data_IF_798886574212
#
_entry.id   IF_798886574212
#
_cell.length_a   1.000
_cell.length_b   1.000
_cell.length_c   1.000
_cell.angle_alpha   90.00
_cell.angle_beta   90.00
_cell.angle_gamma   90.00
#
_symmetry.space_group_name_H-M   'P 1'
#
loop_
_entity.id
_entity.type
_entity.pdbx_description
1 polymer ?
#
# COMPACT_ATOMS: atom_id res chain seq x y z
N UNK A 1 18.72 37.16 14.29
CA UNK A 1 18.16 35.60 13.81
C UNK A 1 17.77 35.83 12.52
N UNK A 2 17.72 36.13 11.22
CA UNK A 2 17.04 35.88 10.34
C UNK A 2 18.19 35.47 9.22
N UNK A 3 19.60 35.94 9.70
CA UNK A 3 20.91 35.62 9.01
C UNK A 3 21.19 34.31 9.21
N UNK A 4 21.17 33.78 10.79
CA UNK A 4 21.08 32.59 11.32
C UNK A 4 20.88 31.28 11.03
N UNK A 5 19.17 31.77 10.44
CA UNK A 5 18.01 30.59 9.90
C UNK A 5 19.12 30.29 8.29
N UNK A 6 19.38 31.76 8.05
CA UNK A 6 19.86 31.20 6.07
C UNK A 6 20.68 30.51 6.48
N UNK A 7 21.83 30.32 6.93
CA UNK A 7 22.92 29.74 6.96
C UNK A 7 22.58 28.33 7.34
N UNK A 8 21.60 28.06 8.15
CA UNK A 8 21.46 26.62 8.72
C UNK A 8 20.69 25.85 7.74
N UNK A 9 19.57 26.31 6.55
CA UNK A 9 18.86 26.28 5.70
C UNK A 9 20.39 26.00 4.54
N UNK A 10 20.97 26.61 4.15
CA UNK A 10 21.95 26.72 3.15
C UNK A 10 22.49 25.12 3.73
N UNK A 11 23.23 25.10 4.83
CA UNK A 11 24.45 23.52 5.57
C UNK A 11 23.42 22.64 5.10
N UNK A 12 22.01 22.47 5.86
CA UNK A 12 21.05 21.25 5.31
C UNK A 12 20.15 21.21 4.19
N UNK A 13 20.59 22.21 3.49
CA UNK A 13 20.32 22.01 1.35
C UNK A 13 21.82 21.09 1.32
N UNK A 14 22.79 21.47 1.46
CA UNK A 14 24.02 21.07 1.05
C UNK A 14 24.19 19.56 1.28
N UNK A 15 24.24 19.42 2.89
CA UNK A 15 23.94 18.24 3.16
C UNK A 15 22.91 17.01 2.55
N UNK A 16 21.58 17.28 2.40
CA UNK A 16 20.70 17.16 2.45
C UNK A 16 20.88 16.39 0.22
N UNK A 17 21.28 17.57 -0.59
CA UNK A 17 21.76 17.32 -1.87
C UNK A 17 22.80 16.33 -2.31
N UNK A 18 23.94 16.41 -1.09
CA UNK A 18 24.81 15.24 -1.16
C UNK A 18 24.20 13.55 -1.07
N UNK A 19 23.57 13.11 -0.17
CA UNK A 19 22.78 11.91 -0.35
C UNK A 19 21.90 11.85 -1.00
N UNK A 20 21.02 12.65 -1.78
CA UNK A 20 20.23 12.61 -2.47
C UNK A 20 20.87 12.25 -3.79
N UNK A 21 22.38 12.66 -4.06
CA UNK A 21 22.95 13.19 -5.30
C UNK A 21 23.84 11.61 -5.43
N UNK A 22 24.48 11.18 -4.44
CA UNK A 22 25.10 9.95 -3.89
C UNK A 22 24.01 8.68 -4.69
N UNK A 23 22.78 8.70 -4.36
CA UNK A 23 22.18 8.06 -4.46
C UNK A 23 21.51 7.90 -5.84
N UNK A 24 21.40 9.01 -6.54
CA UNK A 24 20.74 8.98 -7.82
C UNK A 24 22.15 8.55 -8.83
N UNK A 25 23.28 8.87 -8.55
CA UNK A 25 24.59 8.39 -9.14
C UNK A 25 23.93 7.20 -8.91
N UNK A 26 24.06 6.30 -7.52
CA UNK A 26 24.89 4.90 -7.75
C UNK A 26 23.44 3.87 -8.73
N UNK A 27 21.94 4.58 -8.85
CA UNK A 27 21.12 4.57 -9.47
C UNK A 27 21.23 4.34 -10.98
N UNK A 28 22.09 5.44 -11.45
CA UNK A 28 22.50 5.68 -12.97
C UNK A 28 23.20 4.49 -13.26
N UNK A 29 24.22 4.80 -12.57
CA UNK A 29 25.11 3.20 -12.60
C UNK A 29 24.69 2.31 -12.89
N UNK A 30 23.91 1.55 -11.68
CA UNK A 30 22.96 0.18 -12.05
C UNK A 30 22.08 0.12 -13.10
N UNK A 31 21.33 1.59 -13.26
CA UNK A 31 20.36 1.58 -14.99
C UNK A 31 21.29 1.09 -16.02
N UNK A 32 22.68 1.57 -15.85
CA UNK A 32 23.41 1.65 -17.03
C UNK A 32 23.65 0.75 -17.47
N UNK A 33 24.62 -0.12 -16.44
CA UNK A 33 24.71 -1.26 -16.20
C UNK A 33 23.80 -2.61 -16.64
N UNK A 34 22.82 -2.71 -16.28
CA UNK A 34 21.94 -3.51 -16.54
C UNK A 34 21.50 -3.24 -17.99
N UNK A 35 21.61 -2.31 -18.43
CA UNK A 35 21.28 -2.15 -20.13
C UNK A 35 22.57 -2.20 -21.09
N UNK A 36 23.59 -3.06 -20.21
CA UNK A 36 25.27 -2.98 -21.36
C UNK A 36 25.68 -2.15 -21.64
N UNK A 37 25.54 -1.24 -21.09
CA UNK A 37 25.97 0.22 -21.57
C UNK A 37 27.28 0.70 -21.00
N UNK A 38 28.19 1.15 -22.12
CA UNK A 38 29.12 1.93 -21.29
C UNK A 38 28.59 3.36 -20.70
N UNK A 39 29.49 4.02 -19.84
CA UNK A 39 29.77 5.16 -19.72
C UNK A 39 29.77 6.30 -20.55
N UNK A 40 30.89 6.21 -21.82
CA UNK A 40 31.38 6.88 -22.97
C UNK A 40 29.53 6.46 -23.73
N UNK A 41 28.83 5.62 -23.61
CA UNK A 41 27.30 5.40 -24.68
C UNK A 41 26.72 6.32 -23.98
N UNK A 42 26.57 5.86 -22.81
CA UNK A 42 25.79 7.25 -21.85
C UNK A 42 25.27 8.54 -21.79
N UNK A 43 27.32 9.36 -21.93
CA UNK A 43 27.61 10.44 -22.26
C UNK A 43 26.79 10.98 -23.82
N UNK A 44 27.52 10.28 -24.74
CA UNK A 44 26.85 10.54 -26.00
C UNK A 44 25.70 10.70 -26.29
N UNK A 45 25.01 9.80 -25.63
CA UNK A 45 23.17 9.60 -25.65
C UNK A 45 22.76 10.93 -24.88
N UNK A 46 23.02 11.68 -24.09
CA UNK A 46 22.19 12.67 -23.33
C UNK A 46 23.52 14.04 -23.83
N UNK A 47 24.97 13.61 -24.44
CA UNK A 47 25.45 14.84 -24.54
C UNK A 47 26.64 15.65 -24.28
N UNK A 48 27.25 14.62 -22.99
CA UNK A 48 28.03 14.64 -22.32
C UNK A 48 29.50 14.35 -22.61
N UNK A 49 30.83 14.20 -22.01
CA UNK A 49 31.61 13.97 -21.59
C UNK A 49 31.29 12.30 -21.00
N UNK A 50 32.25 11.39 -21.43
CA UNK A 50 32.86 10.32 -20.40
C UNK A 50 32.85 10.90 -19.25
N UNK A 51 33.61 11.58 -18.87
CA UNK A 51 34.43 12.26 -17.21
C UNK A 51 33.00 12.20 -16.63
N UNK A 52 32.03 13.03 -17.28
CA UNK A 52 31.30 13.75 -16.56
C UNK A 52 30.23 12.70 -16.53
N UNK A 53 29.86 11.63 -17.00
CA UNK A 53 28.98 10.35 -16.62
C UNK A 53 29.62 9.54 -15.40
N UNK A 54 31.07 9.60 -15.50
CA UNK A 54 31.73 9.19 -14.41
C UNK A 54 31.64 10.08 -13.09
N UNK A 55 31.73 11.28 -13.02
CA UNK A 55 31.08 12.39 -11.65
C UNK A 55 29.93 11.89 -11.45
N UNK A 56 28.81 11.87 -12.23
CA UNK A 56 27.55 11.78 -11.74
C UNK A 56 27.41 10.66 -10.73
N UNK A 57 28.05 9.32 -11.61
CA UNK A 57 27.55 7.88 -11.13
C UNK A 57 28.52 8.01 -9.63
N UNK A 58 29.30 9.03 -9.42
CA UNK A 58 30.27 8.81 -7.91
C UNK A 58 29.24 10.07 -6.71
N UNK A 59 28.26 10.53 -7.38
CA UNK A 59 27.44 11.29 -6.79
C UNK A 59 27.65 13.25 -6.84
N UNK A 60 28.70 13.26 -7.83
CA UNK A 60 29.24 14.68 -8.30
C UNK A 60 28.61 15.70 -9.37
N UNK A 61 27.65 15.29 -9.22
CA UNK A 61 26.57 15.74 -10.47
C UNK A 61 25.61 16.92 -9.74
N UNK A 62 25.95 17.63 -8.60
CA UNK A 62 25.38 18.53 -7.71
C UNK A 62 24.98 20.20 -9.37
N UNK A 63 25.98 20.38 -10.03
CA UNK A 63 26.06 21.27 -10.80
C UNK A 63 25.24 20.86 -12.10
N UNK A 64 24.95 20.26 -12.39
CA UNK A 64 23.61 19.62 -13.39
C UNK A 64 21.97 20.54 -13.03
N UNK A 65 21.71 20.87 -14.05
CA UNK A 65 20.84 21.39 -13.93
C UNK A 65 19.56 20.15 -13.94
N UNK A 66 18.20 20.42 -13.43
CA UNK A 66 17.02 19.70 -13.83
C UNK A 66 17.00 18.60 -15.02
N UNK A 67 16.92 19.30 -16.18
CA UNK A 67 16.86 19.08 -17.88
C UNK A 67 18.24 18.58 -17.59
N UNK A 68 19.66 18.66 -17.58
CA UNK A 68 20.23 17.52 -17.66
C UNK A 68 20.19 16.22 -16.76
N UNK A 69 19.65 16.37 -15.75
CA UNK A 69 19.01 14.60 -14.93
C UNK A 69 17.76 14.25 -15.39
N UNK A 70 16.41 15.37 -16.19
CA UNK A 70 15.70 14.44 -16.82
C UNK A 70 16.10 14.16 -17.89
N UNK A 71 17.31 14.35 -18.60
CA UNK A 71 17.60 13.37 -19.95
C UNK A 71 18.61 12.16 -19.17
N UNK A 72 19.30 12.34 -18.70
CA UNK A 72 19.48 10.95 -17.79
C UNK A 72 18.79 9.70 -17.65
N UNK A 73 17.82 10.54 -16.91
CA UNK A 73 16.24 9.27 -17.12
C UNK A 73 16.17 8.79 -17.77
N UNK A 74 15.80 9.45 -19.41
CA UNK A 74 15.17 9.58 -20.15
C UNK A 74 16.10 8.51 -20.85
N UNK A 75 17.15 8.53 -20.96
CA UNK A 75 18.19 7.83 -21.96
C UNK A 75 18.31 6.60 -21.18
N UNK A 76 17.93 6.37 -19.74
CA UNK A 76 17.83 4.60 -19.31
C UNK A 76 16.27 4.60 -19.38
N UNK A 77 15.47 4.98 -19.77
CA UNK A 77 14.17 4.73 -19.65
C UNK A 77 13.59 4.58 -18.12
N UNK A 78 14.10 5.65 -17.59
CA UNK A 78 13.55 6.20 -15.93
C UNK A 78 13.92 7.49 -15.73
N UNK A 79 12.30 7.67 -16.26
CA UNK A 79 12.14 9.45 -16.25
C UNK A 79 12.34 9.65 -14.32
N UNK A 80 13.08 10.89 -14.22
CA UNK A 80 13.14 11.50 -13.03
C UNK A 80 11.33 11.92 -12.37
N UNK A 81 11.76 11.47 -11.29
CA UNK A 81 10.76 12.39 -10.68
C UNK A 81 11.21 13.37 -9.22
N UNK A 82 10.66 14.20 -9.27
CA UNK A 82 10.47 15.31 -8.42
C UNK A 82 9.62 15.62 -7.59
N UNK A 83 9.64 15.55 -6.20
CA UNK A 83 7.94 15.50 -5.28
C UNK A 83 8.99 16.14 -3.78
N UNK A 84 8.35 17.42 -3.49
CA UNK A 84 8.74 17.97 -2.52
C UNK A 84 7.98 16.44 -1.05
N UNK A 85 8.71 16.76 -0.15
CA UNK A 85 8.49 15.68 0.99
C UNK A 85 7.12 16.63 1.55
N UNK A 86 6.01 15.65 2.33
CA UNK A 86 4.80 15.63 2.07
C UNK A 86 5.02 16.99 3.79
N UNK A 87 4.19 17.96 3.64
CA UNK A 87 4.65 18.86 4.54
C UNK A 87 4.07 18.19 5.99
N UNK A 88 4.75 18.53 7.37
CA UNK A 88 4.70 18.07 8.44
C UNK A 88 3.10 18.12 8.85
N UNK A 89 2.68 19.34 8.60
CA UNK A 89 0.96 20.16 8.72
C UNK A 89 0.24 18.89 8.02
N UNK A 90 0.20 18.57 7.40
CA UNK A 90 -0.55 17.49 6.38
C UNK A 90 -1.28 16.30 7.07
N UNK A 91 -2.11 15.62 7.41
CA UNK A 91 -2.32 14.76 8.08
C UNK A 91 -1.25 13.26 7.24
N UNK A 92 -0.89 12.53 8.25
CA UNK A 92 -0.39 11.37 7.71
C UNK A 92 -1.13 10.92 6.06
N UNK A 93 -0.55 10.04 5.16
CA UNK A 93 -1.35 9.97 4.18
C UNK A 93 -2.39 8.15 4.33
N UNK A 94 -1.93 7.84 5.46
CA UNK A 94 -2.35 6.64 5.75
C UNK A 94 -3.79 7.07 6.88
N UNK A 95 -3.48 8.50 7.71
CA UNK A 95 -4.58 9.19 8.67
C UNK A 95 -5.91 8.12 8.42
N UNK A 96 -6.39 9.08 7.55
CA UNK A 96 -7.72 8.31 6.35
C UNK A 96 -8.28 7.10 6.30
N UNK A 97 -7.30 6.39 5.84
CA UNK A 97 -6.99 4.88 5.74
C UNK A 97 -7.23 3.94 7.41
N UNK A 98 -6.32 4.50 8.73
CA UNK A 98 -6.53 4.36 9.92
C UNK A 98 -7.57 4.60 10.41
N UNK A 99 -8.24 5.68 10.41
CA UNK A 99 -9.79 6.50 10.59
C UNK A 99 -10.92 5.17 10.34
N UNK A 100 -11.01 4.64 8.88
CA UNK A 100 -11.68 3.57 8.38
C UNK A 100 -11.25 2.64 9.12
N UNK A 101 -10.15 2.11 9.18
CA UNK A 101 -9.63 0.84 10.38
C UNK A 101 -10.50 0.56 11.93
N UNK A 102 -10.25 1.83 12.43
CA UNK A 102 -10.83 1.87 13.77
C UNK A 102 -12.55 1.92 13.45
N UNK A 103 -12.80 2.95 12.72
CA UNK A 103 -14.42 2.62 12.38
C UNK A 103 -15.29 1.52 12.98
N UNK A 104 -14.40 0.72 11.48
CA UNK A 104 -14.85 -0.57 11.34
C UNK A 104 -14.83 -1.85 12.57
N UNK A 105 -13.64 -1.39 12.92
CA UNK A 105 -13.31 -2.14 14.34
C UNK A 105 -14.25 -1.83 15.31
N UNK A 106 -14.36 -0.75 15.79
CA UNK A 106 -15.65 -0.53 16.85
C UNK A 106 -16.96 -0.82 16.59
N UNK A 107 -17.12 -0.50 15.55
CA UNK A 107 -18.67 -0.98 14.74
C UNK A 107 -18.71 -2.69 14.75
N UNK A 108 -18.29 -3.04 14.03
CA UNK A 108 -17.67 -5.09 14.60
C UNK A 108 -18.01 -5.39 16.33
N UNK A 109 -17.24 -4.61 16.74
CA UNK A 109 -17.19 -4.88 18.57
C UNK A 109 -18.03 -4.94 18.71
N UNK A 110 -18.94 -3.18 18.58
CA UNK A 110 -20.33 -2.71 19.25
C UNK A 110 -21.55 -4.25 18.50
N UNK A 111 -21.58 -4.18 17.22
CA UNK A 111 -22.25 -5.66 16.60
C UNK A 111 -22.42 -6.98 17.15
N UNK A 112 -21.11 -6.88 18.01
CA UNK A 112 -20.76 -8.40 18.70
C UNK A 112 -19.86 -9.38 17.86
N UNK A 113 -19.36 -8.69 17.11
CA UNK A 113 -18.06 -9.43 16.54
C UNK A 113 -17.31 -9.19 16.62
N UNK A 114 -15.99 -10.70 17.04
CA UNK A 114 -14.63 -10.49 16.88
C UNK A 114 -13.79 -10.13 15.99
N UNK A 115 -13.67 -8.39 16.22
CA UNK A 115 -13.00 -7.66 15.57
C UNK A 115 -11.52 -7.55 15.32
N UNK A 116 -10.83 -7.70 14.41
CA UNK A 116 -8.92 -8.00 14.70
C UNK A 116 -8.38 -6.76 13.85
N UNK A 117 -7.07 -6.32 14.19
CA UNK A 117 -6.51 -5.22 12.95
C UNK A 117 -5.60 -6.20 12.44
N UNK A 118 -5.47 -5.99 11.06
CA UNK A 118 -4.68 -6.79 9.77
C UNK A 118 -4.14 -7.85 10.03
N UNK A 119 -5.60 -8.43 9.91
CA UNK A 119 -5.92 -10.16 10.22
C UNK A 119 -5.01 -10.77 8.75
N UNK A 120 -4.33 -11.51 9.66
CA UNK A 120 -3.31 -12.41 7.99
C UNK A 120 -4.11 -13.18 7.57
N UNK A 121 -3.70 -13.20 6.19
CA UNK A 121 -5.03 -14.07 5.64
C UNK A 121 -4.03 -15.54 5.50
N UNK A 122 -3.02 -15.44 5.77
CA UNK A 122 -2.17 -16.60 5.96
C UNK A 122 -1.08 -16.33 6.92
N UNK A 123 -1.07 -17.68 8.19
CA UNK A 123 0.00 -17.40 9.32
C UNK A 123 1.47 -17.47 8.79
N UNK A 124 1.94 -18.49 7.82
CA UNK A 124 2.86 -18.45 6.95
C UNK A 124 3.83 -17.17 6.49
N UNK A 125 2.69 -15.91 6.09
CA UNK A 125 3.28 -15.02 5.39
C UNK A 125 2.14 -13.79 5.68
N UNK A 126 2.64 -12.77 7.04
CA UNK A 126 2.46 -11.82 7.49
C UNK A 126 2.30 -10.07 6.86
N UNK A 127 3.19 -10.17 5.57
CA UNK A 127 2.59 -9.46 4.79
C UNK A 127 1.48 -9.88 3.86
N UNK A 128 0.93 -10.30 3.54
CA UNK A 128 -0.80 -10.82 3.25
C UNK A 128 -1.57 -11.07 4.38
N UNK A 129 -1.75 -9.34 5.20
CA UNK A 129 -3.11 -9.51 5.81
C UNK A 129 -4.07 -8.54 5.21
N UNK A 130 -5.46 -8.70 5.38
CA UNK A 130 -6.36 -7.64 5.14
C UNK A 130 -6.31 -6.73 6.21
N UNK A 131 -6.96 -5.66 5.99
CA UNK A 131 -7.04 -4.32 7.12
C UNK A 131 -7.60 -4.79 8.39
N UNK A 132 -8.84 -5.25 8.19
CA UNK A 132 -9.43 -5.79 9.25
C UNK A 132 -10.50 -7.42 8.88
N UNK A 133 -10.09 -8.06 10.44
CA UNK A 133 -11.29 -8.89 10.13
C UNK A 133 -12.48 -9.04 11.36
N UNK A 134 -13.48 -9.56 10.63
CA UNK A 134 -15.03 -9.32 11.42
C UNK A 134 -15.30 -10.88 11.51
N UNK A 135 -15.17 -11.56 12.89
CA UNK A 135 -15.44 -12.96 12.94
C UNK A 135 -16.90 -12.83 13.97
N UNK A 136 -17.80 -13.68 13.23
CA UNK A 136 -18.98 -13.85 14.06
C UNK A 136 -18.62 -15.82 14.17
N UNK A 137 -18.93 -16.21 16.17
CA UNK A 137 -18.49 -17.38 15.56
C UNK A 137 -19.99 -18.00 16.07
N UNK A 138 -21.04 -17.37 16.10
CA UNK A 138 -22.36 -17.79 15.84
C UNK A 138 -22.82 -18.01 14.67
N UNK A 139 -22.56 -17.23 13.53
CA UNK A 139 -23.07 -17.98 12.35
C UNK A 139 -21.94 -18.42 11.40
N UNK A 140 -20.53 -18.52 12.44
CA UNK A 140 -19.42 -19.01 11.47
C UNK A 140 -19.30 -18.26 10.30
N UNK A 141 -19.35 -17.47 10.42
CA UNK A 141 -18.97 -16.26 9.28
C UNK A 141 -17.65 -15.66 9.60
N UNK A 142 -16.49 -15.48 8.55
CA UNK A 142 -15.20 -14.48 8.60
C UNK A 142 -15.28 -13.86 7.47
N UNK A 143 -15.51 -12.30 7.21
CA UNK A 143 -16.03 -10.92 6.83
C UNK A 143 -14.30 -10.20 6.67
N UNK A 144 -13.11 -10.44 6.06
CA UNK A 144 -12.45 -9.80 5.33
C UNK A 144 -12.77 -8.25 5.27
N UNK A 145 -12.35 -7.69 5.46
CA UNK A 145 -12.66 -6.26 5.49
C UNK A 145 -11.33 -4.97 4.70
N UNK A 146 -11.89 -4.65 3.61
CA UNK A 146 -10.71 -3.61 2.94
C UNK A 146 -10.32 -2.20 3.29
N UNK A 147 -9.98 -1.62 3.80
CA UNK A 147 -10.16 -0.25 3.95
C UNK A 147 -9.57 0.90 3.06
N UNK A 148 -10.40 1.97 1.82
CA UNK A 148 -10.22 2.32 0.81
C UNK A 148 -10.07 4.12 1.40
N UNK A 149 -8.94 4.51 2.05
CA UNK A 149 -9.06 6.34 2.01
C UNK A 149 -9.37 6.91 0.25
N UNK A 150 -8.47 6.20 -0.89
CA UNK A 150 -8.43 6.87 -1.77
C UNK A 150 -8.26 4.81 -2.46
N UNK A 151 -9.17 5.02 -3.72
CA UNK A 151 -8.50 3.67 -4.28
C UNK A 151 -8.06 4.10 -5.93
N UNK A 152 -6.82 3.41 -6.01
CA UNK A 152 -6.08 3.85 -6.94
C UNK A 152 -6.28 3.02 -8.17
N UNK A 153 -5.79 1.75 -8.18
CA UNK A 153 -6.29 0.42 -9.23
C UNK A 153 -6.84 -0.16 -8.32
N UNK A 154 -8.19 -0.04 -9.27
CA UNK A 154 -8.93 -1.32 -9.11
C UNK A 154 -9.03 -2.42 -9.15
N UNK A 155 -8.29 -2.51 -10.09
CA UNK A 155 -8.33 -4.26 -10.50
C UNK A 155 -7.31 -4.87 -9.97
N UNK A 156 -6.07 -4.05 -9.14
CA UNK A 156 -5.53 -4.79 -8.61
C UNK A 156 -5.76 -4.71 -7.44
N UNK A 157 -6.91 -4.00 -6.90
CA UNK A 157 -7.48 -4.36 -5.43
C UNK A 157 -7.98 -5.25 -5.37
N UNK A 158 -9.05 -5.36 -6.47
CA UNK A 158 -9.90 -6.94 -7.16
C UNK A 158 -8.86 -8.25 -6.47
N UNK A 159 -8.08 -8.59 -7.50
CA UNK A 159 -7.47 -9.28 -7.62
C UNK A 159 -6.69 -9.62 -5.88
N UNK A 160 -6.07 -8.75 -5.48
CA UNK A 160 -5.54 -8.97 -4.09
C UNK A 160 -6.77 -9.30 -2.86
N UNK A 161 -8.01 -8.76 -3.05
CA UNK A 161 -8.96 -9.00 -2.16
C UNK A 161 -8.92 -10.73 -2.37
N UNK A 162 -9.27 -11.02 -3.78
CA UNK A 162 -9.78 -12.43 -4.28
C UNK A 162 -8.70 -13.20 -3.52
N UNK A 163 -7.37 -13.28 -3.64
CA UNK A 163 -5.79 -14.29 -3.37
C UNK A 163 -6.21 -14.13 -1.72
N UNK A 164 -6.71 -12.69 -1.05
CA UNK A 164 -6.20 -12.91 0.72
C UNK A 164 -7.78 -14.33 0.61
N UNK A 165 -8.72 -13.80 0.38
CA UNK A 165 -10.15 -14.50 0.69
C UNK A 165 -9.90 -16.18 0.22
N UNK A 166 -9.33 -16.54 -0.75
CA UNK A 166 -8.66 -18.31 -1.33
C UNK A 166 -7.79 -18.05 -0.34
N UNK A 167 -7.34 -17.63 -0.02
CA UNK A 167 -6.12 -18.00 0.95
C UNK A 167 -6.36 -18.21 2.83
N UNK A 168 -7.77 -17.64 2.59
CA UNK A 168 -8.64 -17.05 4.23
C UNK A 168 -9.26 -18.77 4.29
N UNK A 169 -10.17 -18.70 3.16
CA UNK A 169 -10.58 -20.37 3.35
C UNK A 169 -10.01 -21.22 3.81
N UNK A 170 -8.72 -21.62 3.23
CA UNK A 170 -7.59 -22.86 3.24
C UNK A 170 -7.73 -22.61 4.67
N UNK A 171 -7.30 -21.20 5.56
CA UNK A 171 -7.64 -20.88 6.92
C UNK A 171 -8.25 -21.49 7.79
N UNK A 172 -9.70 -20.89 7.07
CA UNK A 172 -11.24 -20.93 7.80
C UNK A 172 -11.71 -22.16 8.53
N UNK A 173 -10.98 -23.03 6.62
CA UNK A 173 -11.08 -24.50 7.12
C UNK A 173 -10.38 -25.28 8.26
N UNK A 174 -9.50 -24.71 8.74
CA UNK A 174 -8.28 -25.04 9.58
C UNK A 174 -9.09 -24.72 11.38
N UNK A 175 -9.41 -23.65 10.82
CA UNK A 175 -9.78 -22.95 12.52
C UNK A 175 -10.86 -23.49 12.62
N UNK A 176 -12.15 -23.77 12.01
CA UNK A 176 -13.37 -24.92 11.90
C UNK A 176 -12.62 -25.91 13.22
N UNK A 177 -11.74 -26.55 12.61
CA UNK A 177 -11.62 -27.86 13.64
C UNK A 177 -10.82 -27.31 14.82
N UNK A 178 -10.21 -25.96 15.21
CA UNK A 178 -9.73 -25.47 16.39
C UNK A 178 -10.47 -25.30 17.55
N UNK A 179 -10.98 -25.78 18.35
CA UNK A 179 -11.58 -25.27 19.60
C UNK A 179 -10.35 -25.11 20.32
N UNK A 180 -10.95 -23.65 21.13
CA UNK A 180 -10.63 -22.99 22.43
C UNK A 180 -10.27 -24.50 23.70
N UNK A 181 -9.43 -24.10 24.39
CA UNK A 181 -8.48 -25.37 25.30
C UNK A 181 -9.32 -25.48 26.38
N UNK A 182 -10.35 -24.38 26.61
CA UNK A 182 -11.45 -25.14 27.59
C UNK A 182 -12.82 -25.73 26.72
N UNK A 183 -12.79 -26.01 25.65
CA UNK A 183 -14.14 -26.66 25.12
C UNK A 183 -13.76 -28.32 24.84
N UNK A 184 -12.51 -28.47 25.27
CA UNK A 184 -12.12 -30.04 24.73
C UNK A 184 -12.81 -30.95 25.38
N UNK A 185 -13.43 -30.85 26.45
CA UNK A 185 -13.95 -31.96 27.37
C UNK A 185 -15.97 -32.08 26.80
N UNK A 186 -16.35 -31.62 25.79
CA UNK A 186 -17.27 -31.95 25.61
C UNK A 186 -18.18 -31.97 24.03
N UNK A 187 -17.27 -32.36 23.38
CA UNK A 187 -18.29 -32.82 21.83
C UNK A 187 -17.40 -32.95 20.71
N UNK A 188 -17.54 -34.53 20.45
CA UNK A 188 -16.61 -35.23 19.48
C UNK A 188 -16.22 -34.71 17.79
N UNK A 189 -17.23 -33.91 17.68
CA UNK A 189 -16.68 -33.17 16.31
C UNK A 189 -16.66 -31.67 15.68
N UNK A 190 -15.40 -31.91 15.23
CA UNK A 190 -15.25 -30.18 14.39
C UNK A 190 -16.19 -29.40 13.77
N UNK A 191 -16.77 -28.62 14.28
CA UNK A 191 -17.74 -27.81 13.50
C UNK A 191 -17.47 -26.80 12.66
N UNK A 192 -18.90 -27.11 11.41
CA UNK A 192 -18.78 -26.66 10.31
C UNK A 192 -17.76 -25.74 9.96
N UNK A 193 -16.78 -25.28 8.93
CA UNK A 193 -15.85 -24.38 8.70
C UNK A 193 -16.38 -22.55 8.48
N UNK A 194 -15.83 -21.78 8.60
CA UNK A 194 -16.58 -20.59 8.44
C UNK A 194 -16.56 -20.18 6.99
N UNK A 195 -17.44 -19.63 6.82
CA UNK A 195 -18.01 -19.28 5.26
C UNK A 195 -17.10 -17.36 5.42
N UNK A 196 -15.92 -17.43 4.35
CA UNK A 196 -15.57 -16.28 4.12
C UNK A 196 -16.12 -15.54 3.20
N UNK A 197 -16.15 -14.14 3.77
CA UNK A 197 -16.84 -13.04 3.08
C UNK A 197 -15.80 -12.05 2.66
N UNK A 198 -16.11 -11.13 1.59
CA UNK A 198 -15.18 -10.09 1.06
C UNK A 198 -15.36 -8.79 1.05
N UNK A 199 -15.70 -7.48 1.93
CA UNK A 199 -15.77 -6.33 2.15
C UNK A 199 -14.65 -5.22 1.23
N UNK A 200 -15.37 -4.47 0.56
CA UNK A 200 -14.54 -2.77 0.62
C UNK A 200 -15.12 -2.00 1.47
N UNK A 201 -14.65 -1.55 2.44
CA UNK A 201 -14.48 -0.12 3.10
C UNK A 201 -14.29 1.23 2.32
N UNK A 202 -15.22 1.78 1.32
CA UNK A 202 -14.60 3.18 0.56
C UNK A 202 -14.99 4.76 1.26
N UNK A 203 -14.08 4.96 1.74
CA UNK A 203 -14.13 6.67 1.91
C UNK A 203 -15.24 7.25 0.94
N UNK A 204 -16.22 7.87 1.22
CA UNK A 204 -16.98 8.96 0.22
C UNK A 204 -16.61 9.86 -0.37
N UNK A 205 -15.66 9.86 -0.60
CA UNK A 205 -15.12 10.75 -1.49
C UNK A 205 -15.57 11.31 -2.67
N UNK A 206 -15.92 12.66 -3.39
CA UNK A 206 -16.16 12.44 -4.66
C UNK A 206 -15.35 12.06 -5.72
N UNK A 207 -14.05 11.78 -6.03
CA UNK A 207 -13.18 10.61 -6.46
C UNK A 207 -13.33 9.22 -6.52
N UNK A 208 -13.76 9.05 -5.36
CA UNK A 208 -13.71 7.36 -4.75
C UNK A 208 -15.48 7.06 -5.26
N UNK A 209 -16.52 7.89 -5.50
CA UNK A 209 -17.74 7.76 -6.09
C UNK A 209 -17.77 7.74 -7.56
N UNK A 210 -17.30 8.98 -7.71
CA UNK A 210 -17.01 8.71 -9.81
C UNK A 210 -16.22 7.38 -10.03
N UNK A 211 -15.28 7.07 -9.69
CA UNK A 211 -14.83 5.34 -10.00
C UNK A 211 -15.70 4.48 -9.32
N UNK A 212 -16.15 4.36 -8.85
CA UNK A 212 -17.52 3.26 -8.22
C UNK A 212 -18.47 3.37 -9.28
N UNK A 213 -19.18 4.22 -9.76
CA UNK A 213 -20.01 4.70 -10.71
C UNK A 213 -19.47 4.47 -12.34
N UNK A 214 -18.00 4.17 -12.39
CA UNK A 214 -17.47 4.11 -13.96
C UNK A 214 -17.68 2.45 -14.30
N UNK A 215 -17.54 1.71 -12.79
CA UNK A 215 -17.36 0.49 -13.23
C UNK A 215 -18.53 -0.60 -11.97
N UNK A 216 -19.47 -0.42 -12.96
CA UNK A 216 -21.07 -0.80 -12.14
C UNK A 216 -20.75 -2.48 -11.76
N UNK A 217 -20.97 -2.73 -13.17
CA UNK A 217 -20.75 -4.37 -13.34
C UNK A 217 -19.66 -4.98 -12.60
N UNK A 218 -18.78 -4.38 -12.84
CA UNK A 218 -17.43 -5.32 -11.63
C UNK A 218 -17.25 -5.18 -10.47
N UNK A 219 -18.16 -3.86 -9.80
CA UNK A 219 -18.45 -3.83 -8.83
C UNK A 219 -19.82 -4.82 -8.01
N UNK A 220 -20.40 -4.77 -8.54
CA UNK A 220 -21.70 -6.00 -8.57
C UNK A 220 -21.38 -7.48 -8.82
N UNK A 221 -20.85 -6.93 -9.54
CA UNK A 221 -19.98 -8.65 -9.59
C UNK A 221 -18.88 -9.30 -8.67
N UNK A 222 -18.56 -8.43 -7.97
CA UNK A 222 -17.42 -8.76 -7.05
C UNK A 222 -17.83 -8.76 -6.06
N UNK A 223 -18.83 -8.05 -5.91
CA UNK A 223 -19.35 -7.21 -4.36
C UNK A 223 -20.92 -7.52 -3.93
N UNK A 224 -21.58 -8.46 -4.40
CA UNK A 224 -22.95 -9.20 -4.83
C UNK A 224 -23.96 -8.38 -3.77
N UNK A 225 -23.48 -8.19 -2.62
CA UNK A 225 -23.84 -7.88 -1.10
C UNK A 225 -24.20 -6.15 -0.92
N UNK A 226 -25.35 -6.37 -0.39
CA UNK A 226 -26.23 -5.36 -0.13
C UNK A 226 -25.50 -4.54 1.00
N UNK A 227 -24.60 -3.28 0.12
CA UNK A 227 -23.74 -2.33 1.47
C UNK A 227 -25.00 -1.59 2.61
N UNK A 228 -26.05 -1.56 2.24
CA UNK A 228 -27.22 -1.11 3.06
C UNK A 228 -27.28 -1.76 4.32
N UNK A 229 -27.35 -3.01 3.88
CA UNK A 229 -27.63 -4.84 4.56
C UNK A 229 -26.72 -4.56 5.58
N UNK A 230 -24.96 -4.52 5.10
CA UNK A 230 -24.21 -4.47 5.80
C UNK A 230 -23.68 -3.75 6.99
N UNK A 231 -24.43 -2.79 6.38
CA UNK A 231 -24.17 -1.07 7.39
C UNK A 231 -24.99 -1.68 8.62
N UNK A 232 -26.26 -1.67 7.98
CA UNK A 232 -27.19 -1.97 9.15
C UNK A 232 -26.91 -3.42 10.51
N UNK A 233 -26.26 -4.41 9.94
CA UNK A 233 -25.73 -5.29 10.70
C UNK A 233 -24.52 -4.59 11.45
N UNK A 234 -24.14 -3.78 11.32
CA UNK A 234 -23.05 -3.38 11.99
C UNK A 234 -23.04 -2.56 13.24
N UNK A 235 -24.61 -1.39 12.95
CA UNK A 235 -25.14 -0.49 13.20
C UNK A 235 -26.47 -1.09 14.34
N UNK A 236 -26.78 -1.77 14.53
CA UNK A 236 -28.47 -2.13 15.75
C UNK A 236 -27.66 -2.90 16.73
#
# INVERSE_FOLDING_TARGET
MVKRKRHELAAEAVRRNREVLARLGAEVRESRSRRGMTQAELGQRIGVARATVGAIERGLGGGHTLDAWQRIGLALDRPLRIELARDPREEPADAGHLAIQELVVRLGRAAGYRATFELPSRPSNPSSSTDVGLRDDRLRRLTLVECWNTVGDVGAGVRSTLRKQADAEGVAAVIGGARPIRALEAADEPGPPYTVASVWVVRATRRNRELVARYPELFASRFPGSSRAWVAALTT
#
